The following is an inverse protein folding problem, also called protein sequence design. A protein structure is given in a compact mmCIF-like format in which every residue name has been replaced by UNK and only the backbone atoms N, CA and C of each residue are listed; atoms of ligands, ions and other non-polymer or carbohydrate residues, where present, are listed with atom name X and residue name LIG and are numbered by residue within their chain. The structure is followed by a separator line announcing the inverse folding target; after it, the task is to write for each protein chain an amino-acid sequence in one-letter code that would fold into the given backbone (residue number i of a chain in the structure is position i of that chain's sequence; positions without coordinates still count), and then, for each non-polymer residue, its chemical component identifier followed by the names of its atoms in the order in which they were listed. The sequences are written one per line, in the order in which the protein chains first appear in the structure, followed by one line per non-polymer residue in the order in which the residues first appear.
data_IF_274151834274
#
_entry.id   IF_274151834274
#
_cell.length_a   1.000
_cell.length_b   1.000
_cell.length_c   1.000
_cell.angle_alpha   90.00
_cell.angle_beta   90.00
_cell.angle_gamma   90.00
#
_symmetry.space_group_name_H-M   'P 1'
#
loop_
_entity.id
_entity.type
_entity.pdbx_description
1 polymer ?
#
# COMPACT_ATOMS: atom_id res chain seq x y z
N UNK A 1 -40.86 -26.33 -40.91
CA UNK A 1 -40.38 -25.92 -39.42
C UNK A 1 -39.21 -25.90 -39.58
N UNK A 2 -38.43 -24.74 -39.59
CA UNK A 2 -37.19 -24.08 -39.41
C UNK A 2 -37.04 -24.23 -37.81
N UNK A 3 -36.19 -24.66 -37.33
CA UNK A 3 -35.66 -24.44 -35.87
C UNK A 3 -34.27 -23.73 -35.77
N UNK A 4 -34.59 -22.10 -36.40
CA UNK A 4 -33.30 -21.37 -35.84
C UNK A 4 -32.42 -21.71 -34.85
N UNK A 5 -30.88 -22.23 -34.57
CA UNK A 5 -30.03 -22.50 -33.52
C UNK A 5 -29.61 -21.39 -33.85
N UNK A 6 -29.70 -20.03 -33.00
CA UNK A 6 -28.84 -19.31 -32.71
C UNK A 6 -27.59 -19.58 -32.24
N UNK A 7 -26.78 -18.89 -32.65
CA UNK A 7 -25.41 -19.09 -32.28
C UNK A 7 -25.33 -18.54 -31.27
N UNK A 8 -24.31 -19.34 -30.25
CA UNK A 8 -23.72 -19.60 -28.89
C UNK A 8 -22.94 -18.64 -29.27
N UNK A 9 -22.46 -17.15 -29.02
CA UNK A 9 -21.53 -16.31 -28.73
C UNK A 9 -20.71 -16.73 -27.52
N UNK A 10 -19.23 -17.59 -28.22
CA UNK A 10 -18.30 -17.28 -27.32
C UNK A 10 -18.03 -16.13 -26.38
N UNK A 11 -18.34 -16.10 -25.51
CA UNK A 11 -17.61 -14.61 -24.29
C UNK A 11 -16.47 -15.41 -24.09
N UNK A 12 -15.44 -15.07 -24.37
CA UNK A 12 -14.04 -15.17 -23.79
C UNK A 12 -14.20 -14.27 -22.24
N UNK A 13 -14.42 -15.12 -21.20
CA UNK A 13 -14.26 -14.68 -19.61
C UNK A 13 -13.27 -14.34 -19.88
N UNK A 14 -12.62 -12.94 -19.63
CA UNK A 14 -10.84 -12.58 -19.36
C UNK A 14 -10.60 -13.16 -18.37
N UNK A 15 -9.21 -14.26 -18.82
CA UNK A 15 -8.36 -14.80 -18.22
C UNK A 15 -8.54 -14.97 -16.45
N UNK A 16 -9.05 -15.81 -16.11
CA UNK A 16 -8.28 -15.94 -14.66
C UNK A 16 -6.84 -15.70 -14.10
N UNK A 17 -6.41 -14.40 -14.05
CA UNK A 17 -4.94 -13.46 -13.33
C UNK A 17 -5.70 -14.47 -12.07
N UNK A 18 -4.56 -15.54 -12.13
CA UNK A 18 -4.62 -16.15 -10.95
C UNK A 18 -3.94 -15.44 -9.75
N UNK A 19 -5.00 -15.16 -8.53
CA UNK A 19 -4.59 -14.27 -7.54
C UNK A 19 -2.96 -14.78 -6.89
N UNK A 20 -2.41 -15.62 -7.46
CA UNK A 20 -0.58 -15.63 -7.39
C UNK A 20 -0.25 -14.48 -8.34
N UNK A 21 -0.69 -14.00 -9.59
CA UNK A 21 0.34 -13.20 -10.12
C UNK A 21 0.31 -11.90 -9.89
N UNK A 22 -1.49 -10.92 -9.03
CA UNK A 22 -1.68 -10.18 -8.17
C UNK A 22 -0.65 -10.10 -7.23
N UNK A 23 -0.69 -11.47 -6.15
CA UNK A 23 0.18 -11.14 -5.11
C UNK A 23 1.87 -10.99 -4.95
N UNK A 24 2.55 -11.42 -6.25
CA UNK A 24 3.57 -11.68 -6.52
C UNK A 24 4.25 -10.02 -6.40
N UNK A 25 3.49 -8.98 -7.60
CA UNK A 25 4.01 -7.65 -7.62
C UNK A 25 3.50 -7.08 -6.17
N UNK A 26 3.06 -7.32 -5.19
CA UNK A 26 3.17 -6.75 -4.04
C UNK A 26 4.36 -6.88 -3.14
N UNK A 27 4.92 -7.95 -3.45
CA UNK A 27 6.07 -8.85 -2.18
C UNK A 27 7.23 -8.07 -2.60
N UNK A 28 7.71 -7.05 -3.54
CA UNK A 28 8.69 -6.09 -3.53
C UNK A 28 8.56 -4.91 -2.92
N UNK A 29 8.01 -4.55 -2.34
CA UNK A 29 7.87 -3.28 -1.26
C UNK A 29 8.47 -3.31 0.27
N UNK A 30 8.39 -4.39 0.94
CA UNK A 30 9.35 -4.44 2.40
C UNK A 30 8.69 -5.71 2.62
N UNK A 31 9.71 -6.53 2.43
CA UNK A 31 9.77 -8.00 2.81
C UNK A 31 10.97 -8.00 3.93
N UNK A 32 10.48 -7.61 4.85
CA UNK A 32 11.14 -7.93 6.62
C UNK A 32 10.46 -9.13 6.70
N UNK A 33 11.42 -10.29 7.02
CA UNK A 33 11.61 -11.50 7.64
C UNK A 33 9.88 -12.27 7.79
N UNK A 34 10.15 -12.66 6.46
CA UNK A 34 9.00 -13.64 6.57
C UNK A 34 9.48 -15.10 6.96
N UNK A 35 9.47 -15.33 8.02
CA UNK A 35 10.00 -16.95 8.65
C UNK A 35 8.71 -17.50 7.50
N UNK A 36 9.25 -18.69 6.91
CA UNK A 36 9.59 -19.88 6.16
C UNK A 36 9.49 -20.87 7.04
N UNK A 37 7.79 -21.29 7.49
CA UNK A 37 8.06 -22.83 8.23
C UNK A 37 8.32 -23.79 8.05
N UNK A 38 9.33 -24.29 7.86
CA UNK A 38 9.35 -25.88 7.06
C UNK A 38 8.21 -27.10 7.40
N UNK A 39 7.43 -27.44 6.45
CA UNK A 39 6.58 -28.47 6.33
C UNK A 39 6.94 -29.77 6.57
N UNK A 40 7.17 -30.11 8.09
CA UNK A 40 6.99 -31.64 7.91
C UNK A 40 6.07 -32.58 7.28
N UNK A 41 6.60 -33.57 6.91
CA UNK A 41 5.08 -34.54 6.26
C UNK A 41 4.40 -35.41 7.12
N UNK A 42 3.74 -34.74 7.61
CA UNK A 42 2.61 -35.76 8.17
C UNK A 42 1.00 -35.14 7.85
N UNK A 43 0.56 -36.69 7.84
CA UNK A 43 -1.11 -37.14 6.40
C UNK A 43 -2.01 -36.34 7.67
N UNK A 44 -1.76 -35.26 8.84
CA UNK A 44 -3.46 -34.67 9.24
C UNK A 44 -4.17 -33.82 8.42
N UNK A 45 -5.45 -33.78 8.50
CA UNK A 45 -6.51 -33.15 7.74
C UNK A 45 -6.53 -32.13 7.40
N UNK A 46 -6.00 -31.96 5.95
CA UNK A 46 -5.96 -30.52 5.27
C UNK A 46 -6.67 -29.80 5.45
N UNK A 47 -7.81 -29.57 5.87
CA UNK A 47 -8.41 -28.64 6.00
C UNK A 47 -7.63 -27.37 7.19
N UNK A 48 -8.08 -28.13 8.41
CA UNK A 48 -7.32 -27.81 9.55
C UNK A 48 -5.71 -26.74 9.28
N UNK A 49 -4.97 -27.29 8.92
CA UNK A 49 -3.81 -26.98 8.26
C UNK A 49 -3.87 -25.67 7.21
N UNK A 50 -4.93 -25.59 6.42
CA UNK A 50 -4.76 -24.75 5.71
C UNK A 50 -5.51 -23.60 6.07
N UNK A 51 -6.17 -23.61 7.35
CA UNK A 51 -7.14 -22.50 7.96
C UNK A 51 -6.15 -22.13 9.00
N UNK A 52 -5.36 -22.76 9.47
CA UNK A 52 -3.92 -22.46 10.46
C UNK A 52 -2.67 -21.31 9.61
N UNK A 53 -2.38 -22.04 8.39
CA UNK A 53 -1.33 -21.23 7.84
C UNK A 53 -2.18 -19.93 7.20
N UNK A 54 -3.64 -20.17 6.64
CA UNK A 54 -4.10 -18.57 6.31
C UNK A 54 -4.21 -17.67 7.94
N UNK A 55 -4.52 -18.28 9.30
CA UNK A 55 -4.66 -17.57 10.55
C UNK A 55 -2.80 -16.71 10.35
N UNK A 56 -1.65 -17.59 10.07
CA UNK A 56 -0.63 -17.17 10.47
C UNK A 56 -0.58 -16.36 9.88
N UNK A 57 -1.04 -16.26 8.31
CA UNK A 57 -0.39 -15.28 6.90
C UNK A 57 -0.97 -13.79 7.78
N UNK A 58 -2.64 -13.71 7.86
CA UNK A 58 -3.32 -12.83 7.97
C UNK A 58 -2.58 -12.00 9.20
N UNK A 59 -2.48 -13.07 10.44
CA UNK A 59 -1.80 -11.98 11.48
C UNK A 59 -0.13 -12.21 10.90
N UNK A 60 0.72 -12.12 10.09
CA UNK A 60 2.08 -11.67 9.97
C UNK A 60 1.56 -10.46 8.79
N UNK A 61 0.64 -10.40 8.12
CA UNK A 61 -0.42 -8.74 7.65
C UNK A 61 -0.42 -7.95 7.99
N UNK A 62 -0.90 -8.63 9.69
CA UNK A 62 -1.78 -7.20 10.47
C UNK A 62 -0.54 -6.96 10.87
N UNK A 63 0.48 -7.48 11.53
CA UNK A 63 1.84 -7.13 12.24
C UNK A 63 2.55 -6.04 11.13
N UNK A 64 2.70 -6.16 10.15
CA UNK A 64 3.51 -5.23 9.15
C UNK A 64 2.83 -4.28 8.81
N UNK A 65 1.55 -4.37 8.39
CA UNK A 65 0.46 -2.88 8.69
C UNK A 65 1.01 -2.39 9.66
N UNK A 66 0.74 -2.75 10.99
CA UNK A 66 1.17 -2.09 12.09
C UNK A 66 2.31 -1.45 12.33
N UNK A 67 2.88 -2.35 12.16
CA UNK A 67 4.46 -1.75 12.26
C UNK A 67 4.69 -0.51 11.63
N UNK A 68 4.10 -0.49 9.79
CA UNK A 68 4.60 0.63 8.72
C UNK A 68 3.85 1.67 9.66
N UNK A 69 2.50 1.79 10.27
CA UNK A 69 1.82 2.97 10.87
C UNK A 69 2.97 3.17 12.34
N UNK A 70 3.10 2.19 12.99
CA UNK A 70 4.18 2.69 13.81
C UNK A 70 5.03 3.91 13.26
N UNK A 71 5.51 3.52 12.27
CA UNK A 71 7.02 4.21 11.62
C UNK A 71 6.53 5.43 11.29
N UNK A 72 4.80 5.55 10.22
CA UNK A 72 4.47 6.56 9.94
C UNK A 72 4.82 7.77 11.18
N UNK A 73 4.03 7.45 12.23
CA UNK A 73 3.83 8.08 13.49
C UNK A 73 5.23 8.44 14.08
N UNK A 74 6.34 8.23 13.91
CA UNK A 74 7.68 8.42 14.34
C UNK A 74 8.27 9.44 13.28
N UNK A 75 7.87 9.71 11.86
CA UNK A 75 8.46 10.84 11.18
C UNK A 75 7.23 12.06 11.36
N UNK A 76 6.04 11.80 11.84
CA UNK A 76 5.25 12.96 12.12
C UNK A 76 5.23 13.83 13.17
N UNK A 77 5.26 15.20 12.86
CA UNK A 77 5.36 15.64 14.44
C UNK A 77 4.85 16.02 15.31
N UNK A 78 3.27 15.81 14.84
CA UNK A 78 1.83 16.77 15.27
C UNK A 78 0.51 15.28 15.35
N UNK A 79 1.40 13.69 16.03
CA UNK A 79 0.16 12.74 15.86
C UNK A 79 -0.94 13.26 16.97
N UNK A 80 -2.16 13.64 16.66
CA UNK A 80 -3.13 14.57 17.77
C UNK A 80 -3.80 12.99 18.47
N UNK A 81 -4.11 11.90 17.21
CA UNK A 81 -4.91 10.72 17.78
C UNK A 81 -4.17 9.48 17.43
N UNK A 82 -4.08 8.34 18.33
CA UNK A 82 -3.92 7.19 17.90
C UNK A 82 -4.25 6.47 16.89
N UNK A 83 -5.51 6.78 16.71
CA UNK A 83 -6.61 6.02 15.60
C UNK A 83 -6.08 6.14 14.08
N UNK A 84 -6.17 4.69 13.23
CA UNK A 84 -5.35 4.97 12.01
C UNK A 84 -5.88 5.95 11.23
N UNK A 85 -7.06 6.34 11.31
CA UNK A 85 -7.95 7.82 10.67
C UNK A 85 -6.86 8.54 10.44
N UNK A 86 -6.68 8.77 11.73
CA UNK A 86 -6.27 10.21 12.54
C UNK A 86 -4.94 10.27 12.05
N UNK A 87 -3.88 9.31 12.45
CA UNK A 87 -2.62 8.90 11.90
C UNK A 87 -2.30 9.51 10.34
N UNK A 88 -3.03 8.92 9.93
CA UNK A 88 -3.34 9.02 8.14
C UNK A 88 -3.34 10.33 7.93
N UNK A 89 -4.68 10.98 8.19
CA UNK A 89 -5.14 12.38 8.35
C UNK A 89 -3.98 13.64 8.70
N UNK A 90 -3.43 13.41 9.53
CA UNK A 90 -2.05 14.24 10.24
C UNK A 90 -0.81 13.84 9.74
N UNK A 91 -0.65 12.98 8.96
CA UNK A 91 0.20 12.89 7.58
C UNK A 91 0.27 13.72 6.52
N UNK A 92 -1.20 13.02 5.98
CA UNK A 92 -1.33 14.31 4.71
C UNK A 92 -1.27 15.61 5.44
N UNK A 93 -1.74 16.42 6.41
CA UNK A 93 -1.65 17.50 7.36
C UNK A 93 -0.17 18.27 6.60
N UNK A 94 0.53 17.43 7.31
CA UNK A 94 1.92 17.62 7.90
C UNK A 94 2.94 17.39 6.47
N UNK A 95 2.34 16.76 5.21
CA UNK A 95 3.69 17.14 4.11
C UNK A 95 2.63 18.15 3.12
N UNK A 96 1.31 18.44 3.51
CA UNK A 96 0.59 19.81 2.59
C UNK A 96 1.26 20.88 3.28
N UNK A 97 1.72 21.04 4.30
CA UNK A 97 2.46 22.42 5.47
C UNK A 97 3.97 22.38 4.35
N UNK A 98 4.51 21.10 4.58
CA UNK A 98 5.96 21.06 3.51
C UNK A 98 5.87 21.81 2.19
N UNK A 99 4.80 21.35 1.42
CA UNK A 99 4.95 21.65 0.45
C UNK A 99 4.68 23.15 -0.09
N UNK A 100 4.17 23.99 1.07
CA UNK A 100 3.65 25.43 0.86
C UNK A 100 4.86 25.90 1.43
N UNK A 101 5.14 25.60 2.35
CA UNK A 101 6.94 25.89 3.26
C UNK A 101 7.72 26.40 1.63
N UNK A 102 7.79 25.22 0.91
CA UNK A 102 9.25 25.49 0.09
C UNK A 102 8.90 25.72 -1.30
N UNK A 103 7.21 25.77 -1.24
CA UNK A 103 6.73 26.62 -2.54
C UNK A 103 6.85 28.27 -2.15
N UNK A 104 7.27 28.81 -0.97
CA UNK A 104 7.14 29.88 -0.17
C UNK A 104 8.75 29.86 -0.30
N UNK A 105 9.28 29.20 -0.25
CA UNK A 105 11.19 29.85 0.10
C UNK A 105 11.19 29.56 -2.05
N UNK A 106 10.69 28.87 -2.19
CA UNK A 106 11.41 28.93 -4.48
C UNK A 106 11.00 30.31 -4.28
N UNK A 107 9.68 30.95 -4.11
CA UNK A 107 9.16 32.17 -4.66
C UNK A 107 10.24 33.18 -4.05
N UNK A 108 10.65 32.99 -2.77
CA UNK A 108 10.99 33.98 -2.53
C UNK A 108 12.57 34.43 -2.88
N UNK A 109 13.18 32.83 -3.82
CA UNK A 109 14.66 33.07 -3.86
C UNK A 109 14.32 33.58 -5.61
N UNK A 110 13.20 33.89 -5.61
CA UNK A 110 12.96 34.39 -7.10
C UNK A 110 12.85 35.93 -6.76
N UNK A 111 12.11 35.99 -5.56
CA UNK A 111 12.32 37.80 -5.36
C UNK A 111 13.61 39.06 -5.05
N UNK A 112 14.43 38.31 -4.55
CA UNK A 112 15.78 38.50 -4.26
C UNK A 112 16.77 38.58 -5.31
N UNK A 113 16.04 38.75 -6.74
CA UNK A 113 16.96 39.28 -8.09
C UNK A 113 16.66 40.93 -8.36
N UNK A 114 15.53 41.34 -8.07
CA UNK A 114 14.96 42.15 -8.11
C UNK A 114 15.03 43.43 -7.95
N UNK A 115 15.73 43.77 -6.82
CA UNK A 115 16.33 45.05 -5.39
C UNK A 115 18.04 45.08 -5.53
N UNK A 116 19.03 44.22 -6.75
CA UNK A 116 20.02 44.72 -7.38
C UNK A 116 19.89 45.31 -8.65
N UNK A 117 18.81 46.07 -9.03
CA UNK A 117 19.17 46.44 -10.50
C UNK A 117 18.60 48.22 -10.63
N UNK A 118 18.45 48.38 -9.44
CA UNK A 118 17.98 49.88 -9.68
C UNK A 118 18.81 50.71 -8.81
N UNK A 119 19.66 51.58 -9.67
CA UNK A 119 20.84 52.19 -9.88
C UNK A 119 21.10 53.76 -9.16
N UNK A 120 21.50 54.64 -9.17
CA UNK A 120 22.42 55.01 -9.94
C UNK A 120 24.00 54.87 -10.41
#
# INVERSE_FOLDING_TARGET
MFHESLPTTMIESPCIQTQSQQQQELANIINVDGEEEEDDDEEEKVEDKLLSRNLVSERNRRKRLNEQLCVLRSLVPHITKMDKRTILSDAISYLKGILEETAKEEENHCNSNEESELCP
#
